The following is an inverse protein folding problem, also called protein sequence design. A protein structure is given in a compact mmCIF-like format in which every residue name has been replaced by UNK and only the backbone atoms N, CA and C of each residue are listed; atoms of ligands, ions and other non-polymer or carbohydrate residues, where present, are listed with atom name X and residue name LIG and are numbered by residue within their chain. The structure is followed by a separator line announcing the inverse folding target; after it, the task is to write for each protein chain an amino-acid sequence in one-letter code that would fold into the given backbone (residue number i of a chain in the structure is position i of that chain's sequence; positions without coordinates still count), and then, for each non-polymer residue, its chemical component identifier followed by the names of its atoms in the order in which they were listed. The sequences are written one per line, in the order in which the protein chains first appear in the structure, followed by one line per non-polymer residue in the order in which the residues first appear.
data_IF_024816137378
#
_entry.id   IF_024816137378
#
_cell.length_a   1.000
_cell.length_b   1.000
_cell.length_c   1.000
_cell.angle_alpha   90.00
_cell.angle_beta   90.00
_cell.angle_gamma   90.00
#
_symmetry.space_group_name_H-M   'P 1'
#
loop_
_entity.id
_entity.type
_entity.pdbx_description
1 polymer ?
#
# COMPACT_ATOMS: atom_id res chain seq x y z
N UNK A 1 2.96 -22.18 -2.79
CA UNK A 1 2.18 -21.45 -4.09
C UNK A 1 1.38 -19.90 -3.49
N UNK A 2 2.33 -18.84 -3.31
CA UNK A 2 1.66 -17.43 -2.98
C UNK A 2 0.47 -17.59 -3.78
N UNK A 3 -1.12 -18.01 -3.45
CA UNK A 3 -2.36 -17.37 -3.26
C UNK A 3 -1.85 -15.97 -3.25
N UNK A 4 -2.33 -15.13 -4.13
CA UNK A 4 -2.57 -13.41 -4.67
C UNK A 4 -2.55 -12.87 -3.48
N UNK A 5 -2.30 -12.28 -2.16
CA UNK A 5 -2.88 -11.54 -1.20
C UNK A 5 -2.99 -10.24 -1.44
N UNK A 6 -2.33 -9.53 -2.78
CA UNK A 6 -2.76 -8.41 -3.35
C UNK A 6 -3.59 -8.40 -4.44
N UNK A 7 -4.73 -7.42 -4.32
CA UNK A 7 -5.58 -7.47 -5.32
C UNK A 7 -5.76 -5.71 -5.74
N UNK A 8 -5.44 -5.32 -6.30
CA UNK A 8 -5.70 -4.14 -6.95
C UNK A 8 -6.74 -3.76 -8.34
N UNK A 9 -6.92 -2.61 -8.20
CA UNK A 9 -8.50 -2.46 -9.54
C UNK A 9 -8.22 -1.15 -10.33
N UNK A 10 -7.62 -1.43 -11.60
CA UNK A 10 -7.53 -0.16 -12.57
C UNK A 10 -8.68 -0.22 -13.66
N UNK A 11 -9.20 1.26 -13.11
CA UNK A 11 -11.01 1.51 -13.30
C UNK A 11 -10.01 2.78 -14.27
N UNK A 12 -10.53 2.47 -15.66
CA UNK A 12 -10.09 3.23 -16.98
C UNK A 12 -11.24 4.15 -17.35
N UNK A 13 -12.92 4.04 -16.95
CA UNK A 13 -14.12 4.52 -17.23
C UNK A 13 -14.33 5.92 -16.71
N UNK A 14 -13.05 6.58 -15.71
CA UNK A 14 -13.10 8.10 -15.48
C UNK A 14 -12.12 8.58 -16.23
N UNK A 15 -12.75 9.82 -15.89
CA UNK A 15 -11.72 10.74 -16.99
C UNK A 15 -10.20 10.64 -16.27
N UNK A 16 -10.07 10.31 -15.44
CA UNK A 16 -8.30 9.84 -15.05
C UNK A 16 -8.41 8.49 -14.50
N UNK A 17 -7.57 7.71 -14.97
CA UNK A 17 -7.32 6.02 -14.96
C UNK A 17 -6.64 6.18 -13.84
N UNK A 18 -7.06 5.00 -13.32
CA UNK A 18 -6.58 4.99 -11.42
C UNK A 18 -6.26 3.65 -11.04
N UNK A 19 -4.74 3.34 -10.63
CA UNK A 19 -5.35 1.96 -9.70
C UNK A 19 -5.47 2.24 -8.19
N UNK A 20 -5.94 1.41 -7.58
CA UNK A 20 -6.29 1.31 -6.33
C UNK A 20 -6.19 -0.29 -5.76
N UNK A 21 -5.98 0.05 -4.28
CA UNK A 21 -6.21 -1.44 -3.44
C UNK A 21 -7.03 -2.28 -3.04
N UNK A 22 -7.58 -3.19 -3.24
CA UNK A 22 -9.30 -3.55 -3.15
C UNK A 22 -8.98 -4.37 -1.89
N UNK A 23 -7.95 -5.44 -1.74
CA UNK A 23 -7.34 -5.80 -0.71
C UNK A 23 -5.55 -6.00 -0.69
N UNK A 24 -5.33 -6.38 0.35
CA UNK A 24 -3.87 -6.51 0.70
C UNK A 24 -3.84 -6.29 2.25
N UNK A 25 -2.18 -6.22 2.92
CA UNK A 25 -1.83 -5.70 4.03
C UNK A 25 -1.31 -4.14 4.31
N UNK A 26 -2.01 -3.85 5.65
CA UNK A 26 -1.89 -2.53 5.99
C UNK A 26 -1.21 -2.53 7.03
N UNK A 27 -1.20 -1.18 7.80
CA UNK A 27 -0.17 -1.12 8.81
C UNK A 27 -0.93 -0.89 9.67
N UNK A 28 -0.69 -1.56 10.94
CA UNK A 28 -0.90 -1.48 12.77
C UNK A 28 -0.51 -0.08 13.08
N UNK A 29 -0.62 1.16 12.69
CA UNK A 29 -0.18 1.90 12.64
C UNK A 29 -0.88 2.82 13.87
N UNK A 30 -0.24 3.13 15.30
CA UNK A 30 -1.00 3.97 16.48
C UNK A 30 -0.56 5.56 16.21
N UNK A 31 -1.84 5.84 15.69
CA UNK A 31 -1.24 7.79 16.10
C UNK A 31 -0.80 8.78 17.17
N UNK A 32 -1.33 7.80 18.37
CA UNK A 32 -1.05 8.29 19.59
C UNK A 32 0.13 8.06 20.27
N UNK A 33 0.94 6.48 19.24
CA UNK A 33 2.23 6.79 20.03
C UNK A 33 3.34 6.68 18.88
N UNK A 34 3.03 6.76 17.72
CA UNK A 34 3.52 6.42 15.84
C UNK A 34 4.08 5.15 16.47
N UNK A 35 3.90 4.05 16.94
CA UNK A 35 4.42 2.34 16.62
C UNK A 35 3.75 1.98 15.43
N UNK A 36 4.07 1.40 14.68
CA UNK A 36 3.91 0.58 13.86
C UNK A 36 3.92 -1.13 13.98
N UNK A 37 3.30 -1.83 14.41
CA UNK A 37 3.47 -3.17 14.67
C UNK A 37 4.07 -3.89 13.38
N UNK A 38 4.92 -5.02 13.78
CA UNK A 38 5.38 -5.93 12.74
C UNK A 38 4.37 -6.73 11.52
N UNK A 39 3.36 -6.75 12.56
CA UNK A 39 2.14 -8.00 11.94
C UNK A 39 1.00 -7.14 11.49
N UNK A 40 0.96 -6.90 9.99
CA UNK A 40 0.08 -6.30 9.22
C UNK A 40 -1.27 -7.12 9.27
N UNK A 41 -2.48 -5.93 9.18
CA UNK A 41 -3.74 -5.74 9.04
C UNK A 41 -4.36 -6.25 7.72
N UNK A 42 -5.52 -7.49 7.93
CA UNK A 42 -5.49 -7.81 5.97
C UNK A 42 -6.52 -6.60 5.61
N UNK A 43 -6.34 -5.78 4.68
CA UNK A 43 -7.49 -5.14 4.28
C UNK A 43 -7.93 -5.74 3.15
N UNK A 44 -9.42 -5.56 3.13
CA UNK A 44 -10.34 -6.33 2.35
C UNK A 44 -11.74 -5.82 2.19
N UNK A 45 -11.78 -4.37 2.11
CA UNK A 45 -12.74 -3.29 2.45
C UNK A 45 -12.90 -3.18 3.80
N UNK A 46 -14.00 -2.30 3.58
CA UNK A 46 -14.75 -1.95 4.88
C UNK A 46 -16.71 -2.08 4.50
N UNK A 47 -16.48 -2.27 6.35
CA UNK A 47 -18.36 -2.49 6.31
C UNK A 47 -18.92 -1.03 7.14
N UNK A 48 -19.61 -0.58 5.83
CA UNK A 48 -20.34 0.91 6.70
C UNK A 48 -18.84 1.39 7.09
N UNK A 49 -17.96 1.32 6.14
CA UNK A 49 -16.68 2.35 6.38
C UNK A 49 -15.88 1.98 7.58
N UNK A 50 -16.35 1.11 8.03
CA UNK A 50 -15.26 0.52 9.42
C UNK A 50 -14.39 -0.61 8.73
N UNK A 51 -13.29 -0.23 8.93
CA UNK A 51 -11.80 -1.16 8.54
C UNK A 51 -11.95 -2.26 9.50
N UNK A 52 -11.78 -1.71 10.84
CA UNK A 52 -11.27 -2.54 11.96
C UNK A 52 -10.46 -1.93 12.85
N UNK A 53 -10.16 -2.33 14.25
CA UNK A 53 -9.32 -1.68 14.96
C UNK A 53 -8.55 -2.58 15.75
N UNK A 54 -7.79 -1.99 16.77
CA UNK A 54 -6.93 -2.83 17.60
C UNK A 54 -6.21 -2.06 18.49
N UNK A 55 -5.52 -2.94 19.25
CA UNK A 55 -4.97 -2.84 20.72
C UNK A 55 -3.58 -2.00 20.64
N UNK A 56 -3.13 -0.66 20.82
CA UNK A 56 -1.42 -0.83 20.47
C UNK A 56 -0.40 -1.35 20.98
N UNK A 57 0.25 -2.37 20.55
CA UNK A 57 1.02 -3.23 21.93
C UNK A 57 1.68 -2.36 22.25
N UNK A 58 2.25 -1.02 21.89
CA UNK A 58 2.84 -0.07 23.08
C UNK A 58 2.69 0.70 24.14
N UNK A 59 1.26 1.52 23.69
CA UNK A 59 0.73 2.07 24.46
C UNK A 59 -0.46 1.55 24.76
N UNK A 60 -1.00 0.89 24.55
CA UNK A 60 -2.65 0.29 25.06
C UNK A 60 -3.53 1.14 24.88
N UNK A 61 -3.22 1.76 23.74
CA UNK A 61 -4.08 2.78 22.90
C UNK A 61 -5.26 2.29 21.91
N UNK A 62 -6.64 2.41 22.43
CA UNK A 62 -7.95 1.26 21.02
C UNK A 62 -7.13 2.86 19.74
N UNK A 63 -7.23 1.51 19.21
CA UNK A 63 -7.19 2.42 17.42
C UNK A 63 -8.69 1.78 16.73
N UNK A 64 -9.14 2.25 16.18
CA UNK A 64 -10.15 2.62 15.36
C UNK A 64 -9.40 2.93 13.84
N UNK A 65 -10.34 2.18 13.02
CA UNK A 65 -9.84 2.35 11.33
C UNK A 65 -10.96 2.46 10.85
N UNK A 66 -11.34 3.86 9.89
CA UNK A 66 -12.17 3.30 8.80
C UNK A 66 -11.66 4.15 7.35
N UNK A 67 -12.32 3.59 6.62
CA UNK A 67 -12.04 4.26 4.97
C UNK A 67 -13.80 5.07 4.64
N UNK A 68 -14.00 5.63 3.80
CA UNK A 68 -14.88 6.77 3.22
C UNK A 68 -15.26 5.46 2.18
N UNK A 69 -16.10 4.61 2.79
CA UNK A 69 -17.12 3.73 2.18
C UNK A 69 -16.69 2.99 0.71
N UNK A 70 -15.56 2.30 0.88
CA UNK A 70 -15.22 1.88 -0.03
C UNK A 70 -13.68 2.24 -1.24
N UNK A 71 -13.46 3.47 -0.64
CA UNK A 71 -12.45 3.34 -1.36
C UNK A 71 -11.38 4.97 -0.33
N UNK A 72 -10.17 4.77 -0.35
CA UNK A 72 -9.09 5.50 0.48
C UNK A 72 -9.12 6.99 0.54
N UNK A 73 -8.71 7.32 1.18
CA UNK A 73 -7.45 7.40 2.35
C UNK A 73 -8.25 6.51 3.74
N UNK A 74 -7.74 5.96 4.51
CA UNK A 74 -7.60 5.00 5.62
C UNK A 74 -7.60 5.52 7.01
N UNK A 75 -8.18 6.46 7.60
CA UNK A 75 -8.25 6.70 8.69
C UNK A 75 -8.23 6.22 10.14
N UNK A 76 -6.72 6.38 10.73
CA UNK A 76 -7.13 6.12 12.03
C UNK A 76 -7.17 6.70 13.28
N UNK A 77 -7.75 6.26 14.08
CA UNK A 77 -8.16 7.33 15.67
C UNK A 77 -7.33 6.29 16.87
N UNK A 78 -7.31 7.12 17.62
CA UNK A 78 -6.21 6.09 18.67
C UNK A 78 -6.79 7.13 19.56
N UNK A 79 -7.21 6.73 20.99
CA UNK A 79 -7.52 7.33 22.17
C UNK A 79 -6.34 6.21 23.16
N UNK A 80 -5.85 7.09 24.16
CA UNK A 80 -4.85 6.65 25.41
C UNK A 80 -6.08 6.01 26.45
N UNK A 81 -6.76 7.25 26.80
CA UNK A 81 -7.81 6.88 27.50
C UNK A 81 -9.59 7.63 27.90
N UNK A 82 -10.83 7.08 28.44
CA UNK A 82 -11.63 7.01 27.77
C UNK A 82 -11.73 8.14 27.54
N UNK A 83 -11.44 9.23 28.57
CA UNK A 83 -11.66 11.59 28.25
C UNK A 83 -10.42 11.80 28.03
N UNK A 84 -9.61 10.96 27.18
CA UNK A 84 -8.64 11.43 26.86
C UNK A 84 -8.54 12.05 25.01
N UNK A 85 -7.70 13.09 24.70
CA UNK A 85 -7.69 13.59 23.10
C UNK A 85 -7.56 12.53 22.43
N UNK A 86 -8.52 12.18 20.83
CA UNK A 86 -8.39 11.33 19.94
C UNK A 86 -7.09 11.81 18.89
N UNK A 87 -6.11 10.97 18.75
CA UNK A 87 -4.98 11.39 17.76
C UNK A 87 -5.09 10.68 16.23
N UNK A 88 -5.36 11.35 15.49
CA UNK A 88 -5.74 10.77 13.84
C UNK A 88 -4.70 10.74 13.13
N UNK A 89 -4.44 9.83 12.05
CA UNK A 89 -3.83 10.13 11.13
C UNK A 89 -4.27 9.86 9.76
N UNK A 90 -3.78 10.02 8.78
CA UNK A 90 -4.72 9.91 7.56
C UNK A 90 -3.46 9.04 6.33
N UNK A 91 -3.90 7.67 6.27
CA UNK A 91 -2.56 7.25 5.02
C UNK A 91 -3.09 6.73 3.78
N UNK A 92 -2.58 7.36 3.04
CA UNK A 92 -3.42 6.76 1.19
C UNK A 92 -2.05 5.74 1.05
N UNK A 93 -2.80 4.70 0.99
CA UNK A 93 -1.86 3.18 0.84
C UNK A 93 -1.42 3.26 -0.58
N UNK A 94 -2.06 4.17 -1.42
CA UNK A 94 -1.82 3.91 -2.88
C UNK A 94 -0.51 4.79 -3.11
N UNK A 95 -0.41 5.65 -2.10
CA UNK A 95 0.74 6.96 -2.18
C UNK A 95 2.08 5.91 -1.44
N UNK A 96 1.69 5.82 -0.30
CA UNK A 96 2.40 4.77 0.90
C UNK A 96 3.42 3.82 -0.36
N UNK A 97 2.49 2.61 -0.97
CA UNK A 97 3.18 1.67 -1.26
C UNK A 97 3.50 2.17 -3.06
N UNK A 98 3.63 3.33 -3.64
CA UNK A 98 3.62 3.71 -4.72
C UNK A 98 3.37 2.51 -6.00
N UNK A 99 1.41 2.48 -5.56
CA UNK A 99 1.12 1.26 -6.33
C UNK A 99 -0.20 2.38 -7.01
N UNK A 100 -0.18 3.50 -7.47
CA UNK A 100 -1.04 4.25 -8.30
C UNK A 100 -0.68 4.41 -9.33
N UNK A 101 -1.57 4.79 -10.52
CA UNK A 101 -1.57 5.12 -11.83
C UNK A 101 0.00 5.24 -12.55
N UNK A 102 -0.02 7.25 -11.85
CA UNK A 102 1.29 7.39 -12.41
C UNK A 102 2.56 6.63 -11.87
N UNK A 103 2.86 6.11 -11.04
CA UNK A 103 4.38 4.96 -10.66
C UNK A 103 4.13 3.65 -11.07
N UNK A 104 3.09 3.25 -11.84
CA UNK A 104 3.02 2.19 -12.95
C UNK A 104 3.37 2.67 -14.35
N UNK A 105 2.78 3.96 -14.52
CA UNK A 105 2.95 4.35 -16.01
C UNK A 105 4.56 5.01 -16.35
N UNK A 106 4.99 5.21 -14.90
CA UNK A 106 6.79 5.56 -14.47
C UNK A 106 7.52 4.31 -14.83
N UNK A 107 7.34 3.10 -14.27
CA UNK A 107 7.88 2.06 -14.28
C UNK A 107 8.09 1.38 -15.77
N UNK A 108 6.42 1.37 -16.23
CA UNK A 108 6.07 1.41 -18.25
C UNK A 108 7.17 2.02 -19.00
N UNK A 109 7.39 3.05 -18.71
CA UNK A 109 8.64 3.98 -19.20
C UNK A 109 9.89 3.60 -19.14
N UNK A 110 9.98 3.27 -17.82
CA UNK A 110 11.97 2.39 -17.73
C UNK A 110 11.79 1.37 -18.34
N UNK A 111 10.63 0.50 -17.98
CA UNK A 111 11.21 -0.89 -18.49
C UNK A 111 10.66 -1.49 -19.73
N UNK A 112 10.13 -0.48 -20.58
CA UNK A 112 8.95 -0.68 -21.66
C UNK A 112 7.95 -1.94 -21.40
N UNK A 113 7.37 -2.49 -20.08
CA UNK A 113 6.47 -3.25 -20.07
C UNK A 113 5.32 -2.52 -19.91
N UNK A 114 4.01 -3.61 -20.48
CA UNK A 114 2.95 -2.74 -19.93
C UNK A 114 2.56 -4.24 -18.87
N UNK A 115 1.52 -3.23 -18.34
CA UNK A 115 1.60 -3.51 -16.64
C UNK A 115 -0.22 -3.55 -16.57
N UNK A 116 -0.27 -1.58 -17.42
CA UNK A 116 -1.64 -1.55 -17.23
C UNK A 116 -1.80 -1.46 -18.69
N UNK A 117 -3.24 -2.07 -19.39
CA UNK A 117 -3.80 -2.12 -20.04
C UNK A 117 -4.81 -0.60 -20.45
N UNK A 118 -4.75 -0.45 -21.45
CA UNK A 118 -5.55 0.91 -21.12
C UNK A 118 -7.44 0.82 -21.11
N UNK A 119 -7.83 -0.54 -21.48
CA UNK A 119 -8.98 -1.19 -22.25
C UNK A 119 -9.43 -1.66 -21.41
N UNK A 120 -8.99 -2.27 -20.27
CA UNK A 120 -9.06 -3.57 -18.84
C UNK A 120 -9.40 -2.65 -17.78
N UNK A 121 -10.74 -2.62 -17.80
CA UNK A 121 -10.98 -2.06 -16.32
C UNK A 121 -11.61 -3.60 -15.68
N UNK A 122 -10.35 -4.00 -14.58
CA UNK A 122 -10.23 -5.05 -14.10
C UNK A 122 -9.41 -5.34 -12.46
N UNK A 123 -9.34 -6.15 -11.88
CA UNK A 123 -8.71 -6.95 -10.93
C UNK A 123 -7.70 -6.93 -11.35
N UNK A 124 -6.59 -6.74 -10.84
CA UNK A 124 -4.87 -7.44 -11.29
C UNK A 124 -4.43 -7.67 -10.04
N UNK A 125 -3.62 -9.01 -9.59
CA UNK A 125 -3.36 -9.67 -8.86
C UNK A 125 -1.86 -8.94 -8.92
N UNK A 126 -1.75 -8.75 -7.45
CA UNK A 126 -0.27 -7.77 -7.59
C UNK A 126 1.24 -8.17 -7.66
N UNK A 127 1.27 -9.62 -7.05
CA UNK A 127 2.55 -10.37 -6.98
C UNK A 127 2.74 -10.65 -8.43
N UNK A 128 2.38 -11.54 -9.46
CA UNK A 128 2.95 -11.73 -10.74
C UNK A 128 3.33 -10.06 -11.38
N UNK A 129 3.02 -8.85 -11.35
CA UNK A 129 3.05 -7.09 -11.33
C UNK A 129 4.77 -7.33 -11.05
N UNK A 130 4.81 -7.76 -10.10
CA UNK A 130 5.77 -7.50 -9.19
C UNK A 130 7.03 -8.37 -9.63
N UNK A 131 6.45 -9.74 -9.80
CA UNK A 131 7.51 -10.62 -10.17
C UNK A 131 7.85 -10.20 -12.23
N UNK A 132 6.90 -9.57 -12.87
CA UNK A 132 7.29 -9.41 -14.15
C UNK A 132 8.75 -8.35 -14.06
N UNK A 133 8.44 -7.11 -13.39
CA UNK A 133 9.27 -6.23 -12.72
C UNK A 133 10.38 -6.62 -12.41
N UNK A 134 10.78 -7.61 -11.70
CA UNK A 134 11.46 -8.01 -11.18
C UNK A 134 12.99 -8.51 -11.96
N UNK A 135 12.50 -9.67 -12.67
CA UNK A 135 12.29 -10.19 -13.93
C UNK A 135 13.38 -9.22 -15.09
N UNK A 136 12.93 -8.16 -15.20
CA UNK A 136 13.46 -7.51 -16.36
C UNK A 136 14.47 -6.61 -15.39
N UNK A 137 14.29 -6.41 -14.09
CA UNK A 137 15.65 -5.72 -13.35
C UNK A 137 16.52 -6.93 -13.28
N UNK A 138 16.36 -7.66 -13.10
CA UNK A 138 17.07 -9.04 -13.24
C UNK A 138 17.91 -9.10 -14.62
N UNK A 139 17.09 -9.36 -15.76
CA UNK A 139 17.24 -8.85 -16.96
C UNK A 139 18.68 -7.97 -17.45
N UNK A 140 18.16 -6.93 -16.81
CA UNK A 140 19.29 -5.73 -17.26
C UNK A 140 20.38 -5.94 -16.01
N UNK A 141 20.46 -6.28 -14.98
CA UNK A 141 21.18 -7.00 -14.20
C UNK A 141 21.72 -5.71 -13.56
N UNK A 142 20.22 -5.07 -13.31
CA UNK A 142 20.65 -4.10 -12.27
C UNK A 142 21.21 -3.92 -10.60
N UNK A 143 21.87 -3.10 -10.24
CA UNK A 143 22.18 -3.34 -8.49
C UNK A 143 21.13 -2.91 -7.81
N UNK A 144 20.23 -3.67 -7.18
CA UNK A 144 18.83 -3.57 -6.19
C UNK A 144 19.44 -2.33 -5.10
N UNK A 145 18.22 -1.54 -5.12
CA UNK A 145 18.19 -0.67 -4.16
C UNK A 145 17.29 -0.47 -3.33
N UNK A 146 18.26 -0.21 -1.90
CA UNK A 146 16.84 -0.35 -0.80
C UNK A 146 15.76 1.31 -0.95
N UNK A 147 14.54 0.69 -0.86
CA UNK A 147 13.58 2.40 -0.91
C UNK A 147 13.80 2.78 0.31
N UNK A 148 13.88 4.01 0.59
CA UNK A 148 13.42 4.84 1.62
C UNK A 148 12.18 4.98 1.59
N UNK A 149 11.18 4.97 2.70
CA UNK A 149 10.15 5.52 3.41
C UNK A 149 9.40 6.49 3.15
N UNK A 150 8.64 7.03 2.52
CA UNK A 150 7.72 8.39 2.92
C UNK A 150 7.53 9.36 4.06
N UNK A 151 6.99 8.32 4.70
CA UNK A 151 6.76 8.71 6.33
C UNK A 151 7.93 8.19 7.01
N UNK A 152 8.12 9.44 7.92
CA UNK A 152 9.16 8.50 9.24
C UNK A 152 8.39 7.85 10.69
N UNK A 153 7.14 7.39 10.28
CA UNK A 153 6.82 6.21 11.09
C UNK A 153 6.60 4.58 11.02
N UNK A 154 6.84 5.06 9.47
CA UNK A 154 6.91 3.42 8.31
C UNK A 154 8.51 3.23 8.20
N UNK A 155 8.67 2.16 9.19
CA UNK A 155 9.89 1.43 9.18
C UNK A 155 10.19 -0.06 8.78
N UNK A 156 8.96 -0.39 8.10
CA UNK A 156 9.06 -1.31 7.30
C UNK A 156 7.69 -1.34 6.45
N UNK A 157 7.48 -2.13 5.95
CA UNK A 157 6.48 -2.33 4.90
C UNK A 157 5.94 -4.31 4.62
N UNK A 158 4.88 -4.62 4.54
CA UNK A 158 4.48 -6.34 4.57
C UNK A 158 5.05 -6.54 2.87
N UNK A 159 5.71 -7.48 2.69
CA UNK A 159 5.29 -8.20 1.24
C UNK A 159 3.92 -8.35 0.76
N UNK A 160 3.99 -8.10 -0.77
CA UNK A 160 5.04 -8.13 -1.49
C UNK A 160 5.55 -6.28 -1.65
N UNK A 161 5.08 -5.81 -0.90
CA UNK A 161 4.85 -3.78 -0.89
C UNK A 161 6.53 -3.62 -1.10
N UNK A 162 7.43 -4.24 -0.16
CA UNK A 162 8.63 -4.39 0.25
C UNK A 162 9.52 -4.43 -0.72
N UNK A 163 9.45 -5.63 -1.63
CA UNK A 163 9.95 -6.13 -3.14
C UNK A 163 9.58 -4.94 -4.15
N UNK A 164 8.00 -5.01 -3.86
CA UNK A 164 8.18 -3.70 -4.98
C UNK A 164 8.72 -2.26 -5.09
N UNK A 165 8.67 -2.11 -3.72
CA UNK A 165 9.20 -0.40 -3.68
C UNK A 165 10.89 -0.59 -3.78
N UNK A 166 11.75 -1.59 -3.73
CA UNK A 166 13.11 -1.72 -4.12
C UNK A 166 13.26 -1.76 -5.30
N UNK A 167 12.32 -2.65 -5.96
CA UNK A 167 12.40 -2.73 -7.43
C UNK A 167 12.14 -0.93 -8.22
N UNK A 168 11.23 -0.43 -7.65
CA UNK A 168 10.64 0.89 -7.84
C UNK A 168 12.42 1.49 -7.79
N UNK A 169 12.92 1.86 -6.37
CA UNK A 169 13.90 2.49 -6.28
C UNK A 169 15.41 2.30 -7.23
N UNK A 170 15.37 1.12 -7.17
CA UNK A 170 16.28 0.71 -8.30
C UNK A 170 16.25 1.16 -9.51
N UNK A 171 15.13 0.88 -10.53
CA UNK A 171 14.63 1.82 -11.46
C UNK A 171 14.80 2.86 -11.53
N UNK A 172 14.48 3.64 -10.18
CA UNK A 172 14.40 5.08 -10.52
C UNK A 172 15.76 5.90 -10.85
N UNK A 173 17.21 4.65 -10.33
CA UNK A 173 18.27 5.14 -10.28
C UNK A 173 19.62 4.51 -11.42
N UNK A 174 18.41 3.70 -12.03
CA UNK A 174 19.27 2.97 -13.24
C UNK A 174 19.34 4.20 -14.46
#
# INVERSE_FOLDING_TARGET
MLGGMVTLYHSVRTRKPSVMMTQGPILRYCPACQHTSRTPLLYNGSRYGHVGGFECERCGARVNMVDRDCYPPVQYFARQTPDGPTATETILYEDLYRINEPDFRQIERWTGLTLLRQEDEKALAFEPLVAQVADEVARRALPLQTAAFSRPFVTWVPEPFQTWLNLYATLERA
#
